data_IF_564087233796
#
_entry.id   IF_564087233796
#
_cell.length_a   1.000
_cell.length_b   1.000
_cell.length_c   1.000
_cell.angle_alpha   90.00
_cell.angle_beta   90.00
_cell.angle_gamma   90.00
#
_symmetry.space_group_name_H-M   'P 1'
#
loop_
_entity.id
_entity.type
_entity.pdbx_description
1 polymer ?
#
# COMPACT_ATOMS: atom_id res chain seq x y z
N UNK A 1 -16.03 6.35 20.52
CA UNK A 1 -15.98 5.43 19.16
C UNK A 1 -15.43 6.13 18.43
N UNK A 2 -13.20 5.81 17.63
CA UNK A 2 -12.83 6.63 16.73
C UNK A 2 -13.67 5.44 15.38
N UNK A 3 -13.97 6.38 14.56
CA UNK A 3 -14.35 5.96 13.27
C UNK A 3 -12.76 5.56 12.27
N UNK A 4 -13.16 4.66 11.55
CA UNK A 4 -12.00 4.16 10.75
C UNK A 4 -11.82 4.88 9.80
N UNK A 5 -12.04 6.22 9.28
CA UNK A 5 -12.02 6.75 8.88
C UNK A 5 -11.14 7.92 8.67
N UNK A 6 -10.03 7.81 7.67
CA UNK A 6 -9.03 9.26 7.84
C UNK A 6 -9.83 10.75 7.37
N UNK A 7 -9.08 11.94 8.27
CA UNK A 7 -9.09 12.91 8.49
C UNK A 7 -8.27 13.98 8.93
N UNK A 8 -7.30 13.43 8.68
CA UNK A 8 -6.15 14.63 9.21
C UNK A 8 -5.82 15.80 7.80
N UNK A 9 -5.58 17.01 9.00
CA UNK A 9 -5.61 18.08 8.16
C UNK A 9 -7.06 18.27 6.96
N UNK A 10 -6.70 19.27 5.93
CA UNK A 10 -7.56 19.56 5.30
C UNK A 10 -7.27 19.73 3.44
N UNK A 11 -7.88 20.00 3.18
CA UNK A 11 -7.83 19.91 1.42
C UNK A 11 -8.21 20.91 0.39
N UNK A 12 -7.60 21.06 -0.43
CA UNK A 12 -8.11 21.96 -2.15
C UNK A 12 -7.93 21.03 -3.45
N UNK A 13 -9.20 21.61 -3.90
CA UNK A 13 -9.01 20.80 -5.04
C UNK A 13 -10.02 21.71 -5.82
N UNK A 14 -9.51 21.96 -7.39
CA UNK A 14 -10.23 23.06 -8.27
C UNK A 14 -10.50 21.92 -9.18
N UNK A 15 -12.21 23.03 -9.95
CA UNK A 15 -12.87 22.23 -10.75
C UNK A 15 -12.37 21.49 -11.33
N UNK A 16 -12.69 20.59 -12.06
CA UNK A 16 -11.53 19.68 -13.69
C UNK A 16 -9.86 19.40 -13.32
N UNK A 17 -9.62 19.54 -12.34
CA UNK A 17 -8.31 19.38 -11.49
C UNK A 17 -9.08 17.48 -11.12
N UNK A 18 -7.84 16.74 -10.86
CA UNK A 18 -6.96 15.42 -11.17
C UNK A 18 -6.63 15.66 -9.65
N UNK A 19 -5.76 16.92 -9.40
CA UNK A 19 -4.73 16.99 -8.65
C UNK A 19 -5.48 17.78 -7.17
N UNK A 20 -5.03 17.14 -6.07
CA UNK A 20 -5.73 17.51 -4.80
C UNK A 20 -4.27 17.70 -3.96
N UNK A 21 -4.53 19.31 -3.09
CA UNK A 21 -3.47 19.68 -2.03
C UNK A 21 -4.15 19.65 -1.20
N UNK A 22 -3.45 18.83 0.30
CA UNK A 22 -3.41 19.20 1.76
C UNK A 22 -2.74 20.53 2.65
N UNK A 23 -3.36 20.48 3.14
CA UNK A 23 -2.63 21.55 4.37
C UNK A 23 -2.86 20.72 5.72
N UNK A 24 -1.90 20.36 6.61
CA UNK A 24 -1.55 19.75 7.69
C UNK A 24 -1.71 18.20 7.29
N UNK A 25 -1.93 17.46 6.24
CA UNK A 25 -2.14 16.17 5.86
C UNK A 25 -0.94 15.31 6.17
N UNK A 26 -1.32 13.95 6.08
CA UNK A 26 0.03 13.08 6.48
C UNK A 26 -0.51 11.60 5.86
N UNK A 27 -0.67 11.83 4.46
CA UNK A 27 -1.18 11.16 3.46
C UNK A 27 0.02 9.52 3.25
N UNK A 28 1.31 9.86 3.55
CA UNK A 28 2.51 8.99 3.28
C UNK A 28 2.73 8.48 4.67
N UNK A 29 3.28 9.55 5.48
CA UNK A 29 3.37 8.95 7.15
C UNK A 29 2.84 8.63 7.98
N UNK A 30 1.53 9.09 7.83
CA UNK A 30 0.41 8.49 9.35
C UNK A 30 0.61 6.99 9.14
N UNK A 31 0.03 6.67 10.41
CA UNK A 31 0.22 4.69 10.76
C UNK A 31 -0.86 4.19 10.00
N UNK A 32 -2.15 4.98 10.01
CA UNK A 32 -3.70 4.61 8.96
C UNK A 32 -3.66 5.12 8.17
N UNK A 33 -2.26 5.51 7.05
CA UNK A 33 -2.34 5.93 5.86
C UNK A 33 -3.67 5.52 4.77
N UNK A 34 -3.97 6.46 4.09
CA UNK A 34 -4.37 6.90 2.43
C UNK A 34 -3.88 5.65 1.41
N UNK A 35 -4.43 4.81 0.87
CA UNK A 35 -3.76 3.79 0.02
C UNK A 35 -4.72 4.26 -1.93
N UNK A 36 -4.28 4.32 -2.67
CA UNK A 36 -4.36 4.15 -4.11
C UNK A 36 -5.26 3.23 -4.03
N UNK A 37 -7.24 3.25 -4.57
CA UNK A 37 -8.13 2.94 -4.54
C UNK A 37 -9.06 3.35 -3.77
N UNK A 38 -8.89 3.78 -2.51
CA UNK A 38 -9.48 4.43 -1.70
C UNK A 38 -10.27 5.50 -1.80
N UNK A 39 -11.25 5.43 -1.24
CA UNK A 39 -12.51 6.49 -1.51
C UNK A 39 -12.34 7.53 -0.62
N UNK A 40 -12.00 8.91 -1.40
CA UNK A 40 -12.15 10.34 -0.52
C UNK A 40 -13.70 10.86 -0.78
N UNK A 41 -13.99 11.31 0.15
CA UNK A 41 -15.18 11.77 0.37
C UNK A 41 -15.28 13.36 0.93
N UNK A 42 -15.89 14.27 -0.12
CA UNK A 42 -15.36 15.71 -0.04
C UNK A 42 -16.53 16.59 -0.32
N UNK A 43 -16.84 17.53 0.05
CA UNK A 43 -18.18 18.23 -0.06
C UNK A 43 -19.37 17.32 -0.66
N UNK A 44 -20.09 16.24 -0.20
CA UNK A 44 -21.18 14.96 -0.66
C UNK A 44 -20.27 14.28 -1.92
N UNK A 45 -19.71 14.47 -2.46
CA UNK A 45 -19.31 13.91 -3.31
C UNK A 45 -18.08 12.58 -3.08
N UNK A 46 -18.47 11.75 -3.83
CA UNK A 46 -17.23 10.29 -3.58
C UNK A 46 -16.10 10.17 -4.74
N UNK A 47 -14.92 10.15 -4.66
CA UNK A 47 -14.12 10.48 -5.33
C UNK A 47 -12.97 9.03 -5.61
N UNK A 48 -12.21 8.50 -6.34
CA UNK A 48 -10.91 7.49 -5.86
C UNK A 48 -10.01 8.26 -6.33
N UNK A 49 -8.63 7.80 -5.14
CA UNK A 49 -7.87 7.77 -5.14
C UNK A 49 -6.67 7.28 -6.10
N UNK A 50 -6.23 8.00 -6.89
CA UNK A 50 -5.15 7.15 -8.16
C UNK A 50 -3.76 6.93 -7.46
N UNK A 51 -3.44 8.13 -7.20
CA UNK A 51 -2.12 7.83 -6.34
C UNK A 51 -1.98 9.04 -5.19
N UNK A 52 -0.79 8.53 -4.32
CA UNK A 52 -0.40 9.50 -3.16
C UNK A 52 1.21 9.88 -3.52
N UNK A 53 1.06 11.06 -3.81
CA UNK A 53 2.58 11.47 -4.21
C UNK A 53 3.33 12.21 -3.03
N UNK A 54 2.77 13.03 -1.88
CA UNK A 54 3.28 12.98 -0.70
C UNK A 54 2.18 13.29 0.50
N UNK A 55 2.94 13.44 1.87
CA UNK A 55 2.01 13.90 2.59
C UNK A 55 0.57 14.68 2.33
N UNK A 56 0.61 15.55 1.25
CA UNK A 56 0.04 16.75 1.23
C UNK A 56 -0.28 16.97 0.02
N UNK A 57 -0.13 15.90 -0.85
CA UNK A 57 -0.28 15.38 -2.58
C UNK A 57 -0.54 14.34 -3.14
N UNK A 58 -1.92 14.51 -3.62
CA UNK A 58 -2.86 13.19 -4.03
C UNK A 58 -3.22 13.58 -5.60
N UNK A 59 -3.31 12.79 -6.35
CA UNK A 59 -4.10 12.52 -7.50
C UNK A 59 -5.53 11.60 -7.16
N UNK A 60 -6.35 12.41 -8.27
CA UNK A 60 -7.69 11.32 -8.04
C UNK A 60 -7.45 10.35 -9.20
N UNK A 61 -8.61 9.71 -9.74
CA UNK A 61 -8.95 8.84 -10.83
C UNK A 61 -9.35 9.36 -12.01
N UNK A 62 -10.80 10.55 -11.66
CA UNK A 62 -10.97 11.03 -12.71
C UNK A 62 -11.27 12.61 -12.08
N UNK A 63 -11.37 13.63 -13.00
CA UNK A 63 -11.24 15.05 -12.33
C UNK A 63 -12.18 15.37 -11.96
N UNK A 64 -12.20 16.08 -10.27
CA UNK A 64 -12.70 16.57 -9.42
C UNK A 64 -13.97 17.67 -10.32
N UNK A 65 -15.35 17.04 -10.42
CA UNK A 65 -16.37 18.05 -11.28
C UNK A 65 -17.40 18.78 -10.26
N UNK A 66 -16.98 18.87 -8.84
CA UNK A 66 -17.24 20.01 -8.24
C UNK A 66 -17.00 21.36 -8.40
N UNK A 67 -17.59 22.19 -7.42
CA UNK A 67 -17.28 23.94 -7.36
C UNK A 67 -15.54 23.97 -6.54
N UNK A 68 -14.90 24.92 -6.84
CA UNK A 68 -13.63 24.78 -6.39
C UNK A 68 -13.68 24.57 -4.33
N UNK A 69 -12.66 23.96 -4.32
CA UNK A 69 -12.75 23.68 -3.00
C UNK A 69 -11.66 24.30 -2.44
N UNK A 70 -11.54 24.89 -1.32
CA UNK A 70 -10.12 25.92 -0.39
C UNK A 70 -10.93 25.43 0.78
N UNK A 71 -9.06 24.57 1.70
CA UNK A 71 -9.20 24.47 2.83
C UNK A 71 -10.46 23.83 3.45
N UNK A 72 -11.41 22.88 2.79
CA UNK A 72 -12.04 21.90 3.15
C UNK A 72 -12.11 20.74 3.95
N UNK A 73 -13.07 20.38 4.28
CA UNK A 73 -13.17 19.35 5.21
C UNK A 73 -13.24 17.98 4.90
N UNK A 74 -12.74 16.73 4.71
CA UNK A 74 -12.66 16.11 3.60
C UNK A 74 -12.76 14.68 4.60
N UNK A 75 -13.10 13.44 4.00
CA UNK A 75 -12.60 12.29 4.81
C UNK A 75 -12.34 10.76 3.70
N UNK A 76 -11.01 10.37 3.94
CA UNK A 76 -11.02 8.90 3.31
C UNK A 76 -11.09 7.59 3.73
N UNK A 77 -12.46 6.57 3.24
CA UNK A 77 -12.47 5.29 3.69
C UNK A 77 -11.85 4.19 2.95
N UNK A 78 -11.68 3.76 3.67
CA UNK A 78 -10.33 1.84 2.73
C UNK A 78 -11.66 1.20 2.06
N UNK A 79 -11.03 1.47 1.03
CA UNK A 79 -12.07 0.50 0.14
C UNK A 79 -11.50 -0.62 0.20
N UNK A 80 -12.03 -1.47 0.66
CA UNK A 80 -11.32 -3.26 1.04
C UNK A 80 -11.63 -3.86 -0.04
N UNK A 81 -13.13 -3.37 -1.05
CA UNK A 81 -13.42 -5.00 -2.05
C UNK A 81 -12.77 -4.28 -3.39
N UNK A 82 -11.48 -3.91 -3.29
CA UNK A 82 -10.68 -3.94 -4.77
C UNK A 82 -9.10 -4.18 -4.54
N UNK A 83 -9.13 -4.82 -3.35
CA UNK A 83 -7.55 -5.04 -2.86
C UNK A 83 -7.45 -6.39 -1.77
N UNK A 84 -7.92 -7.16 -1.74
CA UNK A 84 -7.48 -8.26 -0.74
C UNK A 84 -6.68 -8.85 -1.57
N UNK A 85 -6.83 -9.78 -2.68
CA UNK A 85 -6.41 -11.07 -3.15
C UNK A 85 -5.35 -10.28 -3.71
N UNK A 86 -5.18 -9.51 -4.33
CA UNK A 86 -3.38 -8.65 -4.60
C UNK A 86 -2.55 -8.53 -3.68
N UNK A 87 -3.48 -7.94 -2.47
CA UNK A 87 -1.70 -7.73 -1.10
C UNK A 87 -2.01 -8.95 -0.55
N UNK A 88 -2.83 -10.11 -0.36
CA UNK A 88 -2.69 -11.50 -0.03
C UNK A 88 -1.83 -12.09 -0.88
N UNK A 89 -1.55 -12.17 -2.19
CA UNK A 89 -0.70 -12.84 -3.37
C UNK A 89 0.78 -12.25 -3.07
N UNK A 90 0.61 -10.92 -2.74
CA UNK A 90 1.83 -10.25 -2.46
C UNK A 90 2.79 -10.56 -1.64
N UNK A 91 1.90 -10.60 -0.44
CA UNK A 91 2.67 -11.47 0.74
C UNK A 91 3.12 -12.07 0.59
N UNK A 92 2.15 -13.79 0.20
CA UNK A 92 2.41 -14.70 0.10
C UNK A 92 3.41 -15.55 -1.53
N UNK A 93 3.48 -14.42 -2.25
CA UNK A 93 4.59 -14.02 -3.29
C UNK A 93 6.03 -14.23 -2.54
N UNK A 94 5.55 -13.44 -1.87
CA UNK A 94 7.22 -12.47 -1.01
C UNK A 94 7.54 -13.73 0.52
N UNK A 95 6.14 -14.40 -0.03
CA UNK A 95 6.61 -15.02 1.82
C UNK A 95 7.33 -16.79 0.98
N UNK A 96 6.41 -16.97 -0.45
CA UNK A 96 7.06 -17.99 -1.41
C UNK A 96 8.72 -18.09 -1.67
N UNK A 97 8.73 -16.57 -1.97
CA UNK A 97 10.10 -16.13 -2.74
C UNK A 97 11.02 -16.45 -1.81
N UNK A 98 11.01 -15.64 -0.40
CA UNK A 98 11.78 -16.26 0.86
C UNK A 98 11.95 -17.59 1.42
N UNK A 99 11.40 -18.30 1.08
CA UNK A 99 11.28 -19.75 1.39
C UNK A 99 12.43 -20.09 -0.09
N UNK A 100 11.63 -20.37 -0.90
CA UNK A 100 12.42 -20.36 -1.82
C UNK A 100 13.79 -20.31 -2.00
N UNK A 101 14.34 -19.08 -1.60
CA UNK A 101 15.85 -19.20 -1.87
C UNK A 101 16.25 -19.26 -0.30
N UNK A 102 15.79 -19.89 0.40
CA UNK A 102 16.08 -20.21 1.63
C UNK A 102 16.99 -21.73 1.11
N UNK A 103 15.91 -22.37 0.45
CA UNK A 103 15.93 -23.86 0.06
C UNK A 103 17.36 -24.08 -1.12
N UNK A 104 18.30 -24.53 -1.09
CA UNK A 104 19.27 -24.83 -1.55
C UNK A 104 19.33 -26.20 -1.50
N UNK A 105 18.66 -27.27 -2.55
CA UNK A 105 19.20 -28.50 -2.34
C UNK A 105 20.50 -28.84 -3.53
N UNK A 106 21.66 -29.56 -2.82
CA UNK A 106 22.76 -30.06 -3.50
C UNK A 106 22.53 -31.28 -3.68
N UNK A 107 23.01 -31.93 -4.90
CA UNK A 107 23.01 -32.95 -5.50
C UNK A 107 24.08 -33.87 -5.28
N UNK A 108 25.47 -33.04 -4.87
CA UNK A 108 26.78 -33.49 -4.71
C UNK A 108 26.88 -33.10 -3.64
N UNK A 109 27.60 -34.62 -2.99
CA UNK A 109 28.61 -34.69 -1.70
C UNK A 109 29.22 -33.19 -1.20
N UNK A 110 28.90 -32.88 -0.53
CA UNK A 110 29.84 -31.14 0.33
C UNK A 110 31.15 -32.29 0.08
N UNK A 111 32.19 -30.72 -0.31
CA UNK A 111 33.40 -31.16 0.22
C UNK A 111 33.87 -31.08 1.81
N UNK A 112 34.98 -31.50 2.47
CA UNK A 112 34.88 -31.22 3.35
C UNK A 112 35.28 -29.61 3.95
N UNK A 113 34.61 -29.19 5.09
CA UNK A 113 34.51 -27.55 5.07
C UNK A 113 33.71 -26.80 4.59
N UNK A 114 32.88 -27.54 3.57
CA UNK A 114 31.82 -26.25 2.75
C UNK A 114 30.47 -26.50 3.82
N UNK A 115 30.32 -27.16 4.83
CA UNK A 115 28.86 -27.23 5.57
C UNK A 115 29.06 -25.91 6.78
N UNK A 116 27.53 -25.61 6.82
CA UNK A 116 28.39 -24.28 7.73
C UNK A 116 26.92 -24.44 8.98
N UNK A 117 27.08 -24.14 10.12
CA UNK A 117 26.54 -24.42 11.37
C UNK A 117 24.83 -23.67 10.99
N UNK A 118 23.79 -25.36 10.65
CA UNK A 118 22.74 -25.32 10.38
C UNK A 118 22.27 -25.96 9.19
N UNK A 119 23.24 -26.74 8.39
CA UNK A 119 23.16 -27.42 7.04
C UNK A 119 22.57 -28.60 7.64
N UNK A 120 21.95 -29.45 7.22
CA UNK A 120 21.50 -30.63 6.90
C UNK A 120 21.85 -31.19 5.62
N UNK A 121 22.83 -32.74 6.05
CA UNK A 121 23.08 -33.23 4.85
C UNK A 121 22.70 -34.73 5.20
N UNK A 122 21.79 -34.95 3.65
CA UNK A 122 21.39 -36.47 3.77
C UNK A 122 22.37 -37.18 3.15
N UNK A 123 22.99 -38.47 3.33
CA UNK A 123 23.91 -39.21 2.59
C UNK A 123 22.51 -40.45 2.48
N UNK A 124 22.76 -40.42 1.00
CA UNK A 124 21.83 -41.97 0.48
C UNK A 124 23.15 -42.75 0.38
N UNK A 125 22.99 -44.32 1.03
CA UNK A 125 23.93 -45.20 0.75
C UNK A 125 23.18 -45.75 -0.33
N UNK A 126 24.03 -46.52 -1.52
CA UNK A 126 23.11 -47.91 -2.21
C UNK A 126 23.27 -49.15 -1.43
#
# INVERSE_FOLDING_TARGET
MASNWYRAGKINVASGSKNVTGVGCLWLTAAQKPLPGDALIVNGEILEVESINSDDTLTLFDEYKGSNLTNSDYAIMRNTSLNPNARLMAQVSEVLNRLGSQMQVSTSVPSAGSTKHGDIVLVIQE
#
